data_IF_404889816904
#
_entry.id   IF_404889816904
#
_cell.length_a   1.000
_cell.length_b   1.000
_cell.length_c   1.000
_cell.angle_alpha   90.00
_cell.angle_beta   90.00
_cell.angle_gamma   90.00
#
_symmetry.space_group_name_H-M   'P 1'
#
loop_
_entity.id
_entity.type
_entity.pdbx_description
1 polymer ?
#
# COMPACT_ATOMS: atom_id res chain seq x y z
N UNK A 1 -0.12 0.33 29.58
CA UNK A 1 0.01 -0.51 28.23
C UNK A 1 -0.94 -1.72 28.40
N UNK A 2 -0.90 -2.49 29.61
CA UNK A 2 -1.70 -3.36 29.49
C UNK A 2 -3.54 -3.38 29.22
N UNK A 3 -4.07 -1.90 29.16
CA UNK A 3 -5.58 -1.96 28.66
C UNK A 3 -5.44 -1.62 27.28
N UNK A 4 -4.24 -1.20 26.87
CA UNK A 4 -4.53 -1.21 24.98
C UNK A 4 -4.23 -2.24 24.28
N UNK A 5 -3.60 -3.27 24.87
CA UNK A 5 -3.33 -5.05 24.94
C UNK A 5 -4.46 -5.57 24.89
N UNK A 6 -5.16 -5.18 25.96
CA UNK A 6 -6.33 -5.77 26.58
C UNK A 6 -7.53 -5.67 25.39
N UNK A 7 -7.47 -4.19 24.99
CA UNK A 7 -8.07 -3.76 24.15
C UNK A 7 -8.48 -4.38 22.54
N UNK A 8 -7.09 -4.53 22.25
CA UNK A 8 -6.91 -5.29 20.85
C UNK A 8 -6.98 -6.46 20.77
N UNK A 9 -6.93 -6.89 22.44
CA UNK A 9 -7.44 -8.76 22.07
C UNK A 9 -8.97 -8.73 22.23
N UNK A 10 -9.23 -7.93 22.52
CA UNK A 10 -11.00 -7.57 22.90
C UNK A 10 -11.52 -7.79 21.16
N UNK A 11 -11.07 -6.63 20.79
CA UNK A 11 -11.40 -6.01 18.73
C UNK A 11 -11.02 -7.38 18.39
N UNK A 12 -10.25 -7.59 18.01
CA UNK A 12 -9.65 -8.97 17.34
C UNK A 12 -10.36 -10.01 17.58
N UNK A 13 -11.04 -10.39 19.02
CA UNK A 13 -11.74 -11.07 19.48
C UNK A 13 -13.14 -11.45 18.74
N UNK A 14 -13.67 -10.08 18.93
CA UNK A 14 -14.85 -9.96 18.22
C UNK A 14 -15.32 -9.62 16.98
N UNK A 15 -14.06 -9.27 16.47
CA UNK A 15 -13.86 -9.35 14.89
C UNK A 15 -13.99 -10.72 14.11
N UNK A 16 -13.19 -11.80 14.73
CA UNK A 16 -12.86 -13.57 14.71
C UNK A 16 -14.43 -14.33 14.66
N UNK A 17 -15.60 -13.73 15.87
CA UNK A 17 -16.36 -13.92 15.94
C UNK A 17 -17.72 -13.16 15.24
N UNK A 18 -17.57 -12.16 14.42
CA UNK A 18 -18.88 -11.66 13.82
C UNK A 18 -18.80 -12.74 12.14
N UNK A 19 -20.20 -13.23 12.59
CA UNK A 19 -21.18 -13.51 11.46
C UNK A 19 -20.92 -13.29 9.96
N UNK A 20 -20.65 -11.94 10.09
CA UNK A 20 -21.43 -11.08 8.43
C UNK A 20 -20.10 -11.11 8.05
N UNK A 21 -18.64 -11.79 8.11
CA UNK A 21 -17.78 -11.58 7.71
C UNK A 21 -17.06 -13.16 6.84
N UNK A 22 -16.52 -12.94 5.79
CA UNK A 22 -16.43 -14.36 5.04
C UNK A 22 -15.69 -15.18 5.52
N UNK A 23 -14.73 -14.58 6.28
CA UNK A 23 -13.65 -15.49 6.74
C UNK A 23 -14.25 -16.43 7.70
N UNK A 24 -15.34 -16.03 8.59
CA UNK A 24 -15.45 -16.79 9.91
C UNK A 24 -16.25 -18.02 9.65
N UNK A 25 -16.64 -18.81 8.50
CA UNK A 25 -17.01 -19.71 8.24
C UNK A 25 -15.68 -20.69 7.89
N UNK A 26 -14.26 -20.08 7.83
CA UNK A 26 -13.26 -20.99 7.89
C UNK A 26 -12.63 -21.21 9.33
N UNK A 27 -12.58 -19.83 10.04
CA UNK A 27 -12.05 -19.98 11.40
C UNK A 27 -13.12 -20.65 12.42
N UNK A 28 -14.33 -20.94 12.36
CA UNK A 28 -15.26 -21.79 12.95
C UNK A 28 -15.04 -23.19 12.48
N UNK A 29 -14.34 -23.43 11.45
CA UNK A 29 -14.47 -24.90 11.30
C UNK A 29 -12.77 -25.17 11.13
N UNK A 30 -12.29 -24.28 11.24
CA UNK A 30 -10.51 -25.02 11.75
C UNK A 30 -11.02 -25.12 13.68
N UNK A 31 -11.76 -24.52 13.84
CA UNK A 31 -11.75 -24.33 15.62
C UNK A 31 -12.49 -25.39 16.14
N UNK A 32 -13.24 -25.81 15.15
CA UNK A 32 -14.38 -27.14 15.31
C UNK A 32 -13.34 -28.61 14.82
N UNK A 33 -12.40 -28.47 13.97
CA UNK A 33 -11.45 -29.19 13.60
C UNK A 33 -10.38 -29.34 14.95
N UNK A 34 -9.80 -28.61 15.33
CA UNK A 34 -8.59 -28.37 15.68
C UNK A 34 -8.81 -28.14 18.02
N UNK A 35 -9.95 -28.05 18.12
CA UNK A 35 -10.64 -27.46 19.59
C UNK A 35 -9.63 -26.81 19.89
N UNK A 36 -9.48 -25.77 18.74
CA UNK A 36 -8.17 -24.40 19.42
C UNK A 36 -9.03 -23.00 18.92
N UNK A 37 -8.82 -21.83 20.48
CA UNK A 37 -9.56 -20.67 19.85
C UNK A 37 -9.00 -20.78 18.70
N UNK A 38 -10.24 -19.56 18.27
CA UNK A 38 -9.85 -18.67 16.74
C UNK A 38 -8.51 -17.77 16.55
N UNK A 39 -8.74 -17.24 17.63
CA UNK A 39 -7.40 -16.07 17.74
C UNK A 39 -6.17 -16.70 18.14
N UNK A 40 -6.08 -17.82 18.58
CA UNK A 40 -4.68 -18.54 17.93
C UNK A 40 -4.15 -19.23 16.82
N UNK A 41 -5.22 -19.54 16.32
CA UNK A 41 -5.41 -20.13 15.04
C UNK A 41 -4.99 -18.56 14.44
N UNK A 42 -5.70 -17.50 14.38
CA UNK A 42 -5.27 -16.34 13.58
C UNK A 42 -3.58 -15.87 14.08
N UNK A 43 -3.44 -15.86 15.13
CA UNK A 43 -2.16 -15.55 15.56
C UNK A 43 -1.27 -16.62 14.77
N UNK A 44 -1.05 -17.58 14.59
CA UNK A 44 -0.52 -18.55 13.87
C UNK A 44 -0.57 -18.49 12.58
N UNK A 45 -1.78 -18.07 12.07
CA UNK A 45 -1.21 -17.84 11.16
C UNK A 45 -0.86 -16.43 10.54
N UNK A 46 -0.71 -15.26 10.90
CA UNK A 46 0.06 -14.21 10.89
C UNK A 46 2.14 -14.68 11.20
N UNK A 47 1.84 -15.50 12.00
CA UNK A 47 3.41 -15.80 12.32
C UNK A 47 3.65 -16.66 10.97
N UNK A 48 2.86 -17.62 11.17
CA UNK A 48 3.27 -18.37 9.32
C UNK A 48 3.68 -17.65 8.07
N UNK A 49 2.72 -16.64 8.02
CA UNK A 49 2.96 -15.27 7.26
C UNK A 49 4.20 -14.58 7.05
N UNK A 50 4.83 -13.91 8.68
CA UNK A 50 5.93 -13.07 8.91
C UNK A 50 6.93 -14.57 8.50
N UNK A 51 6.42 -15.22 9.12
CA UNK A 51 8.32 -16.69 8.42
C UNK A 51 8.11 -16.89 7.16
N UNK A 52 7.18 -16.83 6.36
CA UNK A 52 7.42 -16.93 4.96
C UNK A 52 7.77 -15.87 4.10
N UNK A 53 7.45 -14.52 4.62
CA UNK A 53 7.88 -13.09 4.49
C UNK A 53 9.19 -13.19 4.60
N UNK A 54 9.92 -14.00 5.58
CA UNK A 54 11.63 -14.04 6.16
C UNK A 54 12.37 -14.47 5.15
N UNK A 55 11.63 -15.75 5.01
CA UNK A 55 12.35 -17.28 4.24
C UNK A 55 11.83 -17.82 3.24
N UNK A 56 10.61 -17.46 2.79
CA UNK A 56 9.56 -18.04 1.82
C UNK A 56 10.58 -17.87 0.29
N UNK A 57 10.17 -18.60 -0.72
CA UNK A 57 10.40 -18.33 -2.06
C UNK A 57 8.84 -17.44 -2.63
N UNK A 58 9.23 -15.91 -3.16
CA UNK A 58 8.30 -15.25 -3.90
C UNK A 58 7.55 -14.36 -2.96
N UNK A 59 8.20 -14.18 -1.29
CA UNK A 59 7.61 -13.16 -0.62
C UNK A 59 7.97 -11.63 -1.46
N UNK A 60 8.59 -11.66 -2.40
CA UNK A 60 8.38 -10.15 -2.71
C UNK A 60 6.93 -9.94 -3.31
N UNK A 61 6.02 -11.14 -4.26
CA UNK A 61 4.73 -11.12 -4.69
C UNK A 61 3.73 -10.94 -3.72
N UNK A 62 4.15 -11.68 -2.13
CA UNK A 62 3.19 -11.24 -1.24
C UNK A 62 3.23 -10.12 -0.61
N UNK A 63 4.56 -9.81 -0.46
CA UNK A 63 4.85 -7.90 0.16
C UNK A 63 4.20 -7.09 -1.27
N UNK A 64 4.45 -7.19 -2.23
CA UNK A 64 3.59 -6.44 -3.36
C UNK A 64 2.01 -6.77 -3.05
N UNK A 65 1.45 -7.45 -3.16
CA UNK A 65 -0.06 -7.75 -2.94
C UNK A 65 -0.33 -7.17 -1.87
N UNK A 66 0.52 -7.16 -0.48
CA UNK A 66 -0.18 -6.60 0.80
C UNK A 66 0.20 -5.27 0.48
N UNK A 67 0.89 -4.48 0.13
CA UNK A 67 1.18 -3.09 -0.51
C UNK A 67 0.08 -2.49 -1.06
N UNK A 68 -0.38 -3.43 -2.17
CA UNK A 68 -1.26 -2.67 -2.82
C UNK A 68 -2.57 -3.44 -2.97
N UNK A 69 -3.31 -4.08 -2.32
CA UNK A 69 -4.54 -4.83 -2.54
C UNK A 69 -5.22 -4.21 -1.55
N UNK A 70 -5.05 -4.11 0.02
CA UNK A 70 -5.74 -3.46 0.89
C UNK A 70 -5.16 -1.51 0.95
N UNK A 71 -4.61 -1.22 0.10
CA UNK A 71 -4.87 0.15 -0.03
C UNK A 71 -5.13 0.50 -0.80
N UNK A 72 -5.33 -0.19 -2.34
CA UNK A 72 -6.51 0.19 -3.64
C UNK A 72 -8.12 -0.35 -2.97
N UNK A 73 -8.18 -1.38 -2.48
CA UNK A 73 -9.66 -1.29 -1.85
C UNK A 73 -10.26 -0.37 -0.92
N UNK A 74 -8.94 0.02 0.10
CA UNK A 74 -10.05 1.42 0.52
C UNK A 74 -9.49 2.61 0.09
N UNK A 75 -8.91 2.84 -0.97
CA UNK A 75 -9.32 3.92 -1.96
C UNK A 75 -9.99 3.59 -2.43
N UNK A 76 -10.50 2.85 -3.70
CA UNK A 76 -11.98 2.50 -4.03
C UNK A 76 -13.25 2.98 -3.52
N UNK A 77 -13.14 2.74 -2.13
CA UNK A 77 -14.01 2.95 -1.32
C UNK A 77 -14.10 4.71 -0.73
N UNK A 78 -12.85 5.14 -0.65
CA UNK A 78 -12.43 6.60 0.02
C UNK A 78 -13.32 7.47 -1.82
N UNK A 79 -13.01 7.04 -2.76
CA UNK A 79 -13.07 7.57 -3.60
C UNK A 79 -14.52 7.48 -3.94
N UNK A 80 -15.84 7.06 -3.63
CA UNK A 80 -16.88 7.11 -3.28
C UNK A 80 -17.48 7.68 -2.07
N UNK A 81 -16.89 7.89 -1.47
CA UNK A 81 -17.43 9.40 -0.23
C UNK A 81 -17.04 10.45 -0.93
N UNK A 82 -18.07 11.55 -0.40
CA UNK A 82 -18.19 13.09 -0.20
C UNK A 82 -16.55 13.80 0.50
N UNK A 83 -15.67 12.97 1.35
CA UNK A 83 -14.50 13.36 2.38
C UNK A 83 -13.65 13.08 1.78
N UNK A 84 -13.01 14.76 1.27
CA UNK A 84 -11.21 14.72 0.83
C UNK A 84 -10.10 14.25 1.36
N UNK A 85 -10.50 14.56 3.00
CA UNK A 85 -9.43 14.17 4.03
C UNK A 85 -8.99 12.85 4.09
N UNK A 86 -9.58 12.10 3.44
CA UNK A 86 -8.86 10.33 3.03
C UNK A 86 -8.69 10.51 1.72
N UNK A 87 -9.00 10.70 0.47
CA UNK A 87 -8.32 10.77 -0.77
C UNK A 87 -7.04 11.46 -0.48
N UNK A 88 -6.58 12.31 0.54
CA UNK A 88 -5.16 13.04 0.80
C UNK A 88 -3.83 11.56 1.20
N UNK A 89 -5.05 11.36 1.79
CA UNK A 89 -3.88 10.03 2.82
C UNK A 89 -3.46 9.03 1.80
N UNK A 90 -4.58 8.53 0.87
CA UNK A 90 -4.27 7.49 0.31
C UNK A 90 -3.43 7.82 -0.92
N UNK A 91 -4.01 9.17 -1.35
CA UNK A 91 -2.62 9.88 -2.49
C UNK A 91 -1.48 9.91 -1.89
N UNK A 92 -1.20 10.36 -0.93
CA UNK A 92 0.14 10.40 0.00
C UNK A 92 0.81 9.29 0.29
N UNK A 93 0.36 8.03 0.63
CA UNK A 93 0.44 6.57 0.51
C UNK A 93 0.82 6.10 -0.97
N UNK A 94 0.53 6.15 -1.88
CA UNK A 94 0.49 5.93 -3.38
C UNK A 94 1.78 6.88 -4.06
N UNK A 95 1.78 7.57 -3.76
CA UNK A 95 3.47 8.70 -4.30
C UNK A 95 4.28 8.32 -3.40
N UNK A 96 4.62 7.61 -2.13
CA UNK A 96 5.62 7.20 -1.13
C UNK A 96 5.79 5.74 -1.67
N UNK A 97 4.79 4.99 -2.16
CA UNK A 97 4.88 3.87 -2.37
C UNK A 97 5.42 3.54 -3.85
N UNK A 98 5.31 4.55 -4.90
CA UNK A 98 5.69 5.06 -6.47
C UNK A 98 6.68 5.34 -6.30
N UNK A 99 7.74 5.93 -5.12
CA UNK A 99 9.41 6.49 -4.80
C UNK A 99 9.84 5.71 -4.51
N UNK A 100 9.32 4.32 -3.51
CA UNK A 100 9.76 3.20 -2.58
C UNK A 100 10.01 2.25 -4.00
N UNK A 101 9.26 1.99 -5.03
CA UNK A 101 9.31 1.26 -5.64
C UNK A 101 9.98 1.02 -7.04
N UNK A 102 10.44 2.87 -7.70
CA UNK A 102 11.46 2.96 -7.93
C UNK A 102 12.55 2.70 -7.70
N UNK A 103 12.88 3.01 -6.24
CA UNK A 103 14.15 3.04 -5.29
C UNK A 103 14.84 1.71 -5.20
N UNK A 104 13.71 1.03 -5.04
CA UNK A 104 13.82 -0.83 -4.89
C UNK A 104 14.16 -1.26 -6.56
N UNK A 105 13.81 -0.85 -6.82
CA UNK A 105 14.01 -1.64 -8.54
C UNK A 105 15.49 -1.16 -9.63
N UNK A 106 15.89 -0.02 -8.69
CA UNK A 106 17.42 0.54 -9.01
C UNK A 106 18.33 -0.12 -7.55
N UNK A 107 17.48 -0.50 -6.96
CA UNK A 107 18.57 -1.02 -5.66
C UNK A 107 18.74 -2.77 -5.70
N UNK A 108 18.80 -3.40 -6.83
CA UNK A 108 18.75 -4.60 -6.40
C UNK A 108 19.80 -5.40 -5.59
N UNK A 109 20.76 -4.86 -5.23
CA UNK A 109 21.80 -5.09 -4.32
C UNK A 109 21.70 -5.12 -2.58
N UNK A 110 20.65 -4.06 -2.42
CA UNK A 110 20.00 -4.10 -1.32
C UNK A 110 19.53 -5.36 -0.65
N UNK A 111 18.34 -5.63 -1.87
CA UNK A 111 18.19 -6.75 -2.17
C UNK A 111 18.64 -8.13 -1.22
N UNK A 112 19.94 -8.49 -1.41
CA UNK A 112 21.08 -9.41 -1.16
C UNK A 112 21.92 -9.13 0.21
N UNK A 113 21.68 -7.67 0.48
CA UNK A 113 22.71 -7.41 1.60
C UNK A 113 21.95 -7.60 2.92
N UNK A 114 20.48 -7.28 2.82
CA UNK A 114 19.86 -6.86 3.82
C UNK A 114 18.96 -8.38 4.24
N UNK A 115 19.70 -8.97 5.11
CA UNK A 115 18.54 -10.18 5.36
C UNK A 115 17.29 -9.68 6.14
N UNK A 116 15.82 -10.70 5.72
CA UNK A 116 14.58 -10.22 6.01
C UNK A 116 14.42 -9.18 4.66
N UNK A 117 14.62 -8.49 3.97
CA UNK A 117 14.53 -7.47 3.13
C UNK A 117 13.12 -7.72 2.96
N UNK A 118 12.45 -8.02 2.63
CA UNK A 118 10.82 -8.39 2.38
C UNK A 118 9.74 -8.70 3.25
N UNK A 119 10.36 -8.63 4.96
CA UNK A 119 9.51 -8.46 5.73
C UNK A 119 9.57 -7.27 6.46
N UNK A 120 10.95 -6.95 6.25
CA UNK A 120 10.84 -5.59 6.62
C UNK A 120 10.32 -4.26 5.40
N UNK A 121 10.46 -4.26 4.29
CA UNK A 121 9.64 -3.48 3.48
C UNK A 121 7.86 -4.16 3.27
N UNK A 122 7.47 -5.36 4.20
CA UNK A 122 6.37 -5.54 4.66
C UNK A 122 5.59 -4.43 5.51
N UNK A 123 6.46 -4.53 6.43
CA UNK A 123 6.21 -3.98 7.71
C UNK A 123 6.10 -2.47 7.67
N UNK A 124 7.28 -1.92 6.74
CA UNK A 124 7.33 -1.06 6.19
C UNK A 124 5.75 -0.39 5.34
N UNK A 125 5.65 -0.81 4.66
CA UNK A 125 3.77 -0.62 3.88
C UNK A 125 2.67 -0.87 4.78
N UNK A 126 2.50 -1.58 6.02
CA UNK A 126 2.20 -1.59 6.63
C UNK A 126 2.35 -0.13 8.05
N UNK A 127 3.25 0.11 7.98
CA UNK A 127 3.39 1.64 8.69
C UNK A 127 2.74 2.32 7.90
N UNK A 128 2.98 2.72 6.48
CA UNK A 128 2.49 3.76 5.49
C UNK A 128 1.14 3.80 5.96
N UNK A 129 0.11 2.13 5.38
CA UNK A 129 -1.11 2.29 5.41
C UNK A 129 -1.62 2.60 6.84
N UNK A 130 -0.95 2.44 7.56
CA UNK A 130 -1.80 2.23 9.41
C UNK A 130 -2.69 3.61 9.80
N UNK A 131 -3.92 3.51 10.02
CA UNK A 131 -4.79 4.68 10.10
C UNK A 131 -4.42 5.60 11.54
N UNK A 132 -3.33 6.50 11.36
CA UNK A 132 -2.16 7.16 12.52
C UNK A 132 -2.27 8.35 11.34
N UNK A 133 -2.76 9.65 12.31
CA UNK A 133 -2.66 11.23 11.47
C UNK A 133 -0.96 11.07 11.11
N UNK A 134 -0.09 10.40 11.94
CA UNK A 134 1.66 11.12 11.61
C UNK A 134 1.77 9.32 11.00
N UNK A 135 1.02 8.58 10.22
CA UNK A 135 1.33 7.43 9.43
C UNK A 135 3.18 7.35 8.50
N UNK A 136 3.46 6.52 8.34
CA UNK A 136 4.98 6.21 7.76
C UNK A 136 4.87 7.24 6.26
N UNK A 137 3.89 7.52 5.53
CA UNK A 137 3.85 7.95 4.11
C UNK A 137 3.41 9.37 4.51
N UNK A 138 2.85 9.77 5.35
CA UNK A 138 2.70 11.07 5.20
C UNK A 138 4.27 12.05 5.77
N UNK A 139 4.84 10.82 6.97
CA UNK A 139 6.05 11.71 7.24
C UNK A 139 7.00 11.42 5.74
N UNK A 140 7.36 10.45 5.25
CA UNK A 140 8.34 10.24 3.85
C UNK A 140 7.68 11.81 3.08
N UNK A 141 6.32 11.91 2.67
CA UNK A 141 5.92 12.69 2.17
C UNK A 141 6.41 14.40 2.07
N UNK A 142 6.23 14.85 3.72
CA UNK A 142 6.32 15.85 4.29
C UNK A 142 8.01 16.01 4.37
N UNK A 143 8.28 15.21 4.81
CA UNK A 143 10.28 15.57 5.40
C UNK A 143 11.28 15.00 4.06
N UNK A 144 10.57 14.21 2.83
CA UNK A 144 11.17 14.20 2.18
C UNK A 144 10.86 14.23 0.56
N UNK A 145 9.98 13.73 0.37
CA UNK A 145 9.15 13.92 -1.23
C UNK A 145 8.84 15.19 -1.55
N UNK A 146 8.27 16.17 -0.67
CA UNK A 146 7.60 17.81 -0.93
C UNK A 146 8.55 17.92 -1.14
N UNK A 147 9.88 18.91 -0.47
CA UNK A 147 10.79 19.32 -0.80
C UNK A 147 11.67 19.60 -1.91
N UNK A 148 12.09 18.14 -1.94
CA UNK A 148 12.53 17.60 -4.04
C UNK A 148 10.93 18.35 -4.68
N UNK A 149 9.79 17.91 -4.57
CA UNK A 149 8.84 18.02 -5.39
C UNK A 149 8.86 19.66 -5.85
N UNK A 150 8.47 20.43 -4.51
CA UNK A 150 8.75 21.78 -5.18
C UNK A 150 9.71 22.38 -5.62
N UNK A 151 10.68 21.86 -5.28
CA UNK A 151 12.14 22.49 -6.13
C UNK A 151 12.57 22.21 -7.45
N UNK A 152 11.68 20.73 -8.10
CA UNK A 152 11.38 20.92 -9.21
C UNK A 152 10.29 21.11 -10.40
N UNK A 153 9.27 21.11 -9.51
CA UNK A 153 7.67 21.30 -9.96
C UNK A 153 7.92 21.66 -11.49
N UNK A 154 8.54 23.42 -11.13
CA UNK A 154 8.74 24.25 -12.09
C UNK A 154 8.90 23.80 -13.44
N UNK A 155 10.01 23.35 -13.43
CA UNK A 155 10.83 22.41 -14.42
C UNK A 155 10.09 21.39 -15.28
N UNK A 156 9.37 20.43 -14.16
CA UNK A 156 8.79 18.99 -14.71
C UNK A 156 7.17 19.89 -15.39
N UNK A 157 6.39 20.78 -14.65
CA UNK A 157 5.47 21.67 -15.44
C UNK A 157 5.91 22.26 -16.98
N UNK A 158 7.21 23.09 -17.01
CA UNK A 158 7.15 23.81 -18.25
C UNK A 158 7.64 22.37 -19.55
N UNK A 159 8.01 21.41 -19.08
CA UNK A 159 8.42 20.47 -19.80
C UNK A 159 6.85 19.42 -20.00
N UNK A 160 5.71 19.23 -19.38
CA UNK A 160 4.31 19.11 -19.47
C UNK A 160 3.89 19.56 -20.63
N UNK A 161 4.21 21.24 -20.33
CA UNK A 161 3.19 21.92 -21.27
C UNK A 161 3.79 21.96 -22.64
N UNK A 162 5.05 21.97 -22.42
CA UNK A 162 5.88 22.20 -24.07
C UNK A 162 5.51 21.00 -24.78
N UNK A 163 5.43 19.60 -24.24
CA UNK A 163 5.02 18.07 -24.85
C UNK A 163 4.00 18.25 -25.27
N UNK A 164 2.67 18.76 -24.60
CA UNK A 164 1.63 18.66 -24.70
C UNK A 164 1.26 20.10 -25.46
N UNK A 165 1.74 21.06 -25.73
CA UNK A 165 1.22 21.97 -26.93
C UNK A 165 1.99 21.37 -28.38
N UNK A 166 3.23 20.45 -28.31
CA UNK A 166 3.49 19.61 -29.84
C UNK A 166 2.87 18.65 -29.96
N UNK A 167 2.10 17.97 -28.81
CA UNK A 167 1.41 16.99 -29.56
C UNK A 167 0.38 17.67 -29.99
N UNK A 168 -0.25 18.51 -29.57
CA UNK A 168 -1.44 19.17 -29.71
C UNK A 168 -1.24 19.45 -31.33
N UNK A 169 -0.35 20.30 -31.70
CA UNK A 169 -0.02 20.57 -32.75
C UNK A 169 0.14 19.49 -33.84
N UNK A 170 1.25 18.84 -33.84
CA UNK A 170 1.74 17.92 -34.93
C UNK A 170 0.33 16.80 -34.77
N UNK A 171 -0.76 16.39 -33.76
CA UNK A 171 -2.43 15.92 -34.06
C UNK A 171 -2.98 16.49 -35.05
N UNK A 172 -2.74 17.95 -34.57
CA UNK A 172 -3.73 18.81 -35.53
C UNK A 172 -3.06 18.88 -36.82
N UNK A 173 -1.71 19.25 -37.16
CA UNK A 173 -0.86 18.88 -38.31
C UNK A 173 -2.10 17.23 -39.33
N UNK A 174 -1.56 16.46 -38.66
CA UNK A 174 -1.97 15.47 -38.97
C UNK A 174 -3.64 15.02 -39.18
N UNK A 175 -4.47 15.75 -38.45
CA UNK A 175 -5.76 16.03 -39.02
C UNK A 175 -6.20 16.35 -40.08
N UNK A 176 -5.44 17.68 -40.25
CA UNK A 176 -5.72 18.85 -41.56
C UNK A 176 -5.23 17.72 -42.66
N UNK A 177 -4.00 16.93 -42.49
CA UNK A 177 -3.50 16.45 -43.77
C UNK A 177 -3.97 15.39 -44.46
N UNK A 178 -4.96 14.63 -43.68
CA UNK A 178 -6.07 13.75 -43.73
C UNK A 178 -7.15 14.33 -43.83
N UNK A 179 -7.51 15.27 -43.80
CA UNK A 179 -8.51 15.72 -44.26
C UNK A 179 -8.87 16.64 -45.75
N UNK A 180 -7.18 17.12 -46.04
CA UNK A 180 -7.15 17.00 -47.15
C UNK A 180 -7.04 16.29 -47.99
N UNK A 181 -6.71 14.66 -48.09
CA UNK A 181 -6.02 13.69 -48.83
C UNK A 181 -7.77 12.80 -49.26
#
# INVERSE_FOLDING_TARGET
>A
MANKVEEIRGSIESSLKDESKPWTQFFKLAEEKTNVPRLYIFLGGVAVVILYLAFGYGAQILCNVIGVAYPAYISMKAIETRTKEDDTKWLTYWVTFGVLSVFEHFSFFLVQIIPFYWLLKCLFHIWCMVPMENNGSTIMYHKVIQPYFKKYEKVADSFISDTTDKLKQTAGEMISKVKST
#
